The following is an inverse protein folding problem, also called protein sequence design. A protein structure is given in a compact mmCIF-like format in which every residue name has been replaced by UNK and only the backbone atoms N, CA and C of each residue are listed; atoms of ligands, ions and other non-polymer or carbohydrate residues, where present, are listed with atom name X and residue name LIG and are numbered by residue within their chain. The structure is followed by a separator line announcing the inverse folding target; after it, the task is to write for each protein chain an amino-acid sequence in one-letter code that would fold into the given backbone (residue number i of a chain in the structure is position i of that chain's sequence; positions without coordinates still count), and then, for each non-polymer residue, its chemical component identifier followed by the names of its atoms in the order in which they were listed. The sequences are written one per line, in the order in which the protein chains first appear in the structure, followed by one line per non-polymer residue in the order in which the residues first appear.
data_IF_901038039531
#
_entry.id   IF_901038039531
#
_cell.length_a   1.000
_cell.length_b   1.000
_cell.length_c   1.000
_cell.angle_alpha   90.00
_cell.angle_beta   90.00
_cell.angle_gamma   90.00
#
_symmetry.space_group_name_H-M   'P 1'
#
loop_
_entity.id
_entity.type
_entity.pdbx_description
1 polymer ?
#
# COMPACT_ATOMS: atom_id res chain seq x y z
N UNK A 1 -26.71 11.74 -22.13
CA UNK A 1 -27.11 11.22 -23.09
C UNK A 1 -26.61 9.54 -22.64
N UNK A 2 -27.73 9.00 -22.63
CA UNK A 2 -27.56 7.64 -22.69
C UNK A 2 -27.44 6.86 -23.62
N UNK A 3 -25.69 6.47 -23.75
CA UNK A 3 -25.02 5.29 -24.49
C UNK A 3 -25.73 3.69 -24.78
N UNK A 4 -26.37 3.35 -25.48
CA UNK A 4 -26.52 1.68 -25.43
C UNK A 4 -25.68 1.47 -26.07
N UNK A 5 -24.86 0.30 -25.34
CA UNK A 5 -23.88 -0.55 -25.23
C UNK A 5 -23.82 -1.87 -26.23
N UNK A 6 -23.93 -1.41 -27.63
CA UNK A 6 -23.64 -3.25 -28.28
C UNK A 6 -22.98 -4.03 -27.58
N UNK A 7 -23.20 -5.40 -27.34
CA UNK A 7 -23.11 -6.46 -27.30
C UNK A 7 -21.88 -7.26 -27.40
N UNK A 8 -20.87 -6.07 -28.08
CA UNK A 8 -18.88 -6.55 -27.87
C UNK A 8 -18.61 -5.39 -26.98
N UNK A 9 -19.37 -4.01 -26.88
CA UNK A 9 -18.73 -3.41 -25.63
C UNK A 9 -19.41 -3.81 -24.39
N UNK A 10 -20.39 -4.82 -24.16
CA UNK A 10 -20.68 -5.18 -23.00
C UNK A 10 -19.39 -6.15 -22.33
N UNK A 11 -19.45 -6.91 -23.40
CA UNK A 11 -18.38 -8.25 -23.28
C UNK A 11 -16.70 -7.40 -23.00
N UNK A 12 -16.68 -6.35 -23.52
CA UNK A 12 -15.42 -5.76 -23.45
C UNK A 12 -15.02 -4.52 -22.36
N UNK A 13 -16.14 -4.60 -21.51
CA UNK A 13 -16.64 -3.82 -20.41
C UNK A 13 -16.41 -4.67 -19.13
N UNK A 14 -16.98 -5.96 -19.39
CA UNK A 14 -16.90 -7.02 -18.72
C UNK A 14 -15.68 -7.57 -18.42
N UNK A 15 -14.44 -7.09 -19.51
CA UNK A 15 -13.07 -7.65 -18.96
C UNK A 15 -11.97 -6.77 -18.46
N UNK A 16 -12.92 -5.47 -18.27
CA UNK A 16 -11.85 -4.63 -17.95
C UNK A 16 -11.67 -4.52 -16.35
N UNK A 17 -9.89 -4.99 -16.18
CA UNK A 17 -9.34 -5.10 -14.65
C UNK A 17 -9.81 -4.58 -13.81
N UNK A 18 -10.23 -4.47 -12.20
CA UNK A 18 -10.65 -3.94 -11.41
C UNK A 18 -9.81 -2.45 -11.77
N UNK A 19 -10.07 -1.10 -11.84
CA UNK A 19 -8.54 0.12 -11.11
C UNK A 19 -8.43 -0.38 -9.99
N UNK A 20 -7.05 -0.35 -9.73
CA UNK A 20 -6.17 -0.77 -9.08
C UNK A 20 -5.82 0.84 -8.33
N UNK A 21 -5.92 1.12 -7.10
CA UNK A 21 -5.04 2.01 -6.79
C UNK A 21 -3.74 1.72 -5.93
N UNK A 22 -2.62 1.88 -6.59
CA UNK A 22 -1.38 1.49 -6.19
C UNK A 22 -1.24 3.01 -5.04
N UNK A 23 -0.65 2.03 -4.17
CA UNK A 23 -0.48 2.79 -3.01
C UNK A 23 0.75 3.69 -3.29
N UNK A 24 0.99 5.29 -2.64
CA UNK A 24 2.21 5.68 -3.06
C UNK A 24 3.23 5.69 -2.30
N UNK A 25 4.67 5.99 -3.23
CA UNK A 25 5.69 5.67 -2.40
C UNK A 25 5.79 5.72 -0.94
N UNK A 26 5.57 6.78 -0.63
CA UNK A 26 5.65 7.23 1.00
C UNK A 26 4.55 6.72 2.01
N UNK A 27 3.43 5.54 1.69
CA UNK A 27 2.74 4.95 2.27
C UNK A 27 2.94 4.95 3.88
N UNK A 28 4.27 3.92 3.84
CA UNK A 28 4.55 3.89 5.71
C UNK A 28 4.86 5.22 5.98
N UNK A 29 5.40 6.22 5.17
CA UNK A 29 5.75 7.47 6.16
C UNK A 29 4.58 8.23 6.55
N UNK A 30 3.43 8.29 5.76
CA UNK A 30 1.88 8.80 5.68
C UNK A 30 1.84 7.89 6.94
N UNK A 31 1.64 6.65 7.19
CA UNK A 31 0.70 5.99 8.50
C UNK A 31 1.70 6.16 9.81
N UNK A 32 2.76 6.36 9.74
CA UNK A 32 3.79 6.62 10.65
C UNK A 32 2.86 8.31 11.59
N UNK A 33 3.13 9.09 10.62
CA UNK A 33 2.28 10.12 11.09
C UNK A 33 1.24 9.80 11.44
N UNK A 34 0.39 9.45 11.24
CA UNK A 34 -1.10 8.95 11.13
C UNK A 34 -1.55 8.26 12.94
N UNK A 35 -0.15 7.18 12.42
CA UNK A 35 0.04 6.31 14.44
C UNK A 35 0.49 7.34 15.67
N UNK A 36 1.31 8.47 15.07
CA UNK A 36 1.78 9.52 15.91
C UNK A 36 0.61 10.14 16.65
N UNK A 37 -0.30 11.00 15.17
CA UNK A 37 -1.38 11.35 15.86
C UNK A 37 -2.37 10.39 17.00
N UNK A 38 -2.92 9.61 16.43
CA UNK A 38 -3.33 8.46 16.88
C UNK A 38 -3.10 8.33 18.52
N UNK A 39 -1.87 8.27 19.04
CA UNK A 39 -1.35 8.31 19.60
C UNK A 39 -1.38 8.87 21.17
N UNK A 40 -1.60 9.95 20.50
CA UNK A 40 -1.69 11.38 21.25
C UNK A 40 -3.20 11.03 22.40
N UNK A 41 -3.13 11.46 23.53
CA UNK A 41 -4.16 10.72 24.54
C UNK A 41 -4.52 8.94 24.52
N UNK A 42 -3.73 8.16 23.52
CA UNK A 42 -4.58 6.84 23.56
C UNK A 42 -4.05 6.24 24.72
N UNK A 43 -4.77 4.94 25.19
CA UNK A 43 -4.74 4.14 26.27
C UNK A 43 -3.51 3.35 25.80
N UNK A 44 -3.70 2.93 24.35
CA UNK A 44 -2.57 2.20 23.72
C UNK A 44 -1.70 2.88 22.76
N UNK A 45 -1.28 4.48 23.40
CA UNK A 45 0.05 5.57 22.66
C UNK A 45 0.78 4.84 22.54
N UNK A 46 1.83 4.20 23.78
CA UNK A 46 2.73 3.82 23.72
C UNK A 46 3.53 2.59 22.83
N UNK A 47 2.30 1.42 22.21
CA UNK A 47 2.39 0.81 21.35
C UNK A 47 2.10 1.20 19.60
N UNK A 48 1.16 2.31 19.79
CA UNK A 48 1.10 2.88 18.30
C UNK A 48 2.41 3.70 18.22
N UNK A 49 2.99 4.42 18.72
CA UNK A 49 4.25 4.83 18.71
C UNK A 49 5.52 4.11 18.51
N UNK A 50 5.78 2.42 18.76
CA UNK A 50 6.06 1.61 18.29
C UNK A 50 6.13 1.00 17.01
N UNK A 51 4.50 0.92 16.60
CA UNK A 51 4.28 0.64 15.16
C UNK A 51 4.71 1.87 14.14
N UNK A 52 4.44 2.88 14.59
CA UNK A 52 5.06 4.25 13.86
C UNK A 52 6.35 4.53 13.60
N UNK A 53 7.13 3.92 14.60
CA UNK A 53 8.41 3.63 14.07
C UNK A 53 8.63 2.43 13.28
N UNK A 54 8.40 1.58 13.69
CA UNK A 54 8.27 0.97 12.77
C UNK A 54 7.62 0.49 10.69
N UNK A 55 7.18 1.76 10.90
CA UNK A 55 6.59 2.54 9.48
C UNK A 55 7.89 3.01 9.06
N UNK A 56 8.18 3.85 9.87
CA UNK A 56 9.15 4.50 9.14
C UNK A 56 10.09 3.65 8.95
N UNK A 57 10.72 2.50 9.45
CA UNK A 57 11.83 1.23 9.00
C UNK A 57 11.63 0.85 7.81
N UNK A 58 10.16 0.23 7.41
CA UNK A 58 9.08 -0.13 6.06
C UNK A 58 9.39 0.98 5.26
N UNK A 59 9.30 2.32 5.57
CA UNK A 59 9.55 3.16 4.33
C UNK A 59 11.11 3.09 3.74
N UNK A 60 11.81 3.36 4.68
CA UNK A 60 13.57 3.38 4.54
C UNK A 60 14.15 1.93 3.63
N UNK A 61 13.21 1.07 3.70
CA UNK A 61 13.12 0.11 3.50
C UNK A 61 12.47 -0.67 1.24
N UNK A 62 11.58 0.30 1.60
CA UNK A 62 10.90 0.51 0.67
C UNK A 62 11.84 1.77 -0.47
N UNK A 63 11.97 2.59 -0.17
CA UNK A 63 12.85 3.79 -0.17
C UNK A 63 14.71 3.46 -1.04
N UNK A 64 14.89 2.41 -0.13
CA UNK A 64 16.43 1.86 -0.37
C UNK A 64 16.06 0.14 -0.27
N UNK A 65 15.25 -0.60 -1.06
CA UNK A 65 15.48 -2.02 -1.10
C UNK A 65 16.85 -2.55 -0.89
N UNK A 66 17.17 -3.24 -0.26
CA UNK A 66 18.18 -4.31 -0.01
C UNK A 66 18.28 -4.98 -1.42
N UNK A 67 19.80 -5.44 -1.52
CA UNK A 67 19.89 -6.46 -2.37
C UNK A 67 19.39 -7.40 -2.66
N UNK A 68 18.94 -7.92 -3.63
CA UNK A 68 18.40 -9.56 -4.03
C UNK A 68 18.75 -10.54 -2.83
N UNK A 69 18.17 -11.05 -1.93
CA UNK A 69 18.95 -12.13 -1.98
C UNK A 69 19.39 -13.66 -2.69
N UNK A 70 20.88 -14.14 -3.04
CA UNK A 70 20.55 -14.82 -3.38
C UNK A 70 19.62 -15.79 -3.88
N UNK A 71 18.96 -16.11 -4.70
CA UNK A 71 18.02 -17.28 -5.13
C UNK A 71 18.92 -18.58 -4.93
N UNK A 72 18.28 -19.83 -4.41
CA UNK A 72 19.25 -20.39 -4.55
C UNK A 72 18.15 -21.57 -5.36
N UNK A 73 19.03 -21.46 -6.49
CA UNK A 73 18.43 -22.52 -7.66
C UNK A 73 18.30 -23.54 -7.04
N UNK A 74 16.41 -24.33 -7.22
CA UNK A 74 16.47 -25.49 -7.08
C UNK A 74 17.37 -26.49 -8.04
N UNK A 75 18.38 -27.12 -7.27
CA UNK A 75 18.87 -28.37 -8.23
C UNK A 75 17.89 -29.49 -8.63
#
# INVERSE_FOLDING_TARGET
MSSILEPGQIEASAVMPPFLHLPPGNLFAARAVRLEQLAAGNALGQYLQLVARLCLVQQRLVDNPPSPLPVVEQR
#
